data_IF_325857830059
#
_entry.id   IF_325857830059
#
_cell.length_a   1.000
_cell.length_b   1.000
_cell.length_c   1.000
_cell.angle_alpha   90.00
_cell.angle_beta   90.00
_cell.angle_gamma   90.00
#
_symmetry.space_group_name_H-M   'P 1'
#
loop_
_entity.id
_entity.type
_entity.pdbx_description
1 polymer ?
#
# COMPACT_ATOMS: atom_id res chain seq x y z
N UNK A 1 12.18 1.23 7.34
CA UNK A 1 11.05 1.15 8.14
C UNK A 1 9.93 0.64 6.87
N UNK A 2 8.58 0.63 7.03
CA UNK A 2 7.78 -0.21 6.28
C UNK A 2 6.43 0.41 6.21
N UNK A 3 5.95 1.00 5.31
CA UNK A 3 4.44 1.52 4.70
C UNK A 3 3.12 0.62 4.19
N UNK A 4 2.14 0.52 4.79
CA UNK A 4 1.06 -0.34 3.75
C UNK A 4 0.21 0.04 3.51
N UNK A 5 -0.20 0.71 2.47
CA UNK A 5 -1.22 1.68 1.57
C UNK A 5 -2.00 0.83 1.69
N UNK A 6 -3.35 0.99 2.33
CA UNK A 6 -4.73 0.58 1.63
C UNK A 6 -5.25 1.38 0.57
N UNK A 7 -5.70 0.91 -0.65
CA UNK A 7 -6.42 1.44 -1.85
C UNK A 7 -5.38 2.18 -3.04
N UNK A 8 -5.63 1.67 -3.90
CA UNK A 8 -4.37 2.13 -5.25
C UNK A 8 -5.51 3.04 -5.88
N UNK A 9 -4.97 4.15 -5.63
CA UNK A 9 -5.59 5.70 -5.79
C UNK A 9 -4.99 6.58 -6.21
N UNK A 10 -5.52 8.03 -6.68
CA UNK A 10 -4.83 9.29 -7.28
C UNK A 10 -4.08 9.74 -5.55
N UNK A 11 -4.78 9.33 -4.01
CA UNK A 11 -4.03 9.72 -3.23
C UNK A 11 -3.46 8.95 -2.72
N UNK A 12 -3.09 7.43 -3.21
CA UNK A 12 -1.85 7.37 -3.14
C UNK A 12 -0.78 7.55 -3.90
N UNK A 13 -1.25 7.44 -4.83
CA UNK A 13 -0.03 8.43 -5.87
C UNK A 13 0.51 9.31 -5.23
N UNK A 14 -0.06 9.95 -4.66
CA UNK A 14 0.40 11.24 -4.07
C UNK A 14 0.94 11.45 -2.81
N UNK A 15 0.51 10.28 -1.56
CA UNK A 15 0.95 9.82 -0.46
C UNK A 15 2.50 9.59 -0.70
N UNK A 16 2.61 8.63 -1.89
CA UNK A 16 3.99 7.87 -2.40
C UNK A 16 5.03 8.81 -2.78
N UNK A 17 4.50 9.93 -3.17
CA UNK A 17 5.84 10.72 -2.95
C UNK A 17 6.12 11.82 -2.31
N UNK A 18 5.25 11.86 -1.15
CA UNK A 18 5.60 12.42 -0.04
C UNK A 18 6.27 11.70 1.16
N UNK A 19 6.50 9.86 0.91
CA UNK A 19 6.79 9.11 1.74
C UNK A 19 8.71 9.24 1.56
N UNK A 20 9.08 9.32 2.26
CA UNK A 20 11.04 9.33 2.52
C UNK A 20 11.77 8.23 1.95
N UNK A 21 12.44 8.41 1.43
CA UNK A 21 13.03 7.38 0.23
C UNK A 21 13.69 5.63 1.05
N UNK A 22 13.68 6.07 2.55
CA UNK A 22 14.08 4.95 3.33
C UNK A 22 12.71 4.40 3.60
N UNK A 23 11.77 4.29 3.22
CA UNK A 23 10.62 3.39 3.54
C UNK A 23 10.42 2.65 2.20
N UNK A 24 9.99 1.16 2.94
CA UNK A 24 9.67 0.23 1.54
C UNK A 24 8.13 0.38 1.63
N UNK A 25 7.77 0.39 0.82
CA UNK A 25 6.00 0.59 0.64
C UNK A 25 5.42 -0.27 -0.23
N UNK A 26 4.39 -1.11 0.44
CA UNK A 26 3.59 -1.93 -0.11
C UNK A 26 1.99 -1.33 -0.33
N UNK A 27 1.08 -2.00 -1.44
CA UNK A 27 -0.16 -1.09 -1.68
C UNK A 27 -1.08 -2.31 -1.50
N UNK A 28 -1.97 -2.19 -1.24
CA UNK A 28 -3.18 -3.38 -1.31
C UNK A 28 -4.56 -2.92 -1.77
N UNK A 29 -5.01 -3.74 -2.05
CA UNK A 29 -6.43 -3.15 -2.94
C UNK A 29 -7.39 -4.53 -3.14
N UNK A 30 -8.48 -4.64 -3.37
CA UNK A 30 -9.43 -5.81 -3.43
C UNK A 30 -9.54 -5.89 -5.03
N UNK A 31 -9.17 -4.53 -5.31
CA UNK A 31 -9.56 -4.62 -7.07
C UNK A 31 -8.36 -4.47 -8.18
N UNK A 32 -7.80 -5.98 -8.28
CA UNK A 32 -7.03 -6.05 -9.06
C UNK A 32 -6.81 -4.78 -10.60
N UNK A 33 -7.78 -4.34 -11.46
CA UNK A 33 -7.67 -3.31 -12.25
C UNK A 33 -7.14 -1.71 -11.30
N UNK A 34 -7.67 -1.58 -10.62
CA UNK A 34 -6.83 -0.33 -9.27
C UNK A 34 -5.73 -1.01 -9.48
N UNK A 35 -5.15 -2.21 -9.03
CA UNK A 35 -3.33 -2.41 -8.84
C UNK A 35 -2.86 -1.73 -10.01
N UNK A 36 -3.62 -2.66 -11.30
CA UNK A 36 -3.10 -2.73 -12.19
C UNK A 36 -2.61 -1.25 -13.01
N UNK A 37 -3.89 -0.70 -13.13
CA UNK A 37 -3.29 0.65 -13.81
C UNK A 37 -3.14 1.81 -12.47
N UNK A 38 -2.65 1.52 -11.04
CA UNK A 38 -1.29 2.41 -10.43
C UNK A 38 -0.38 2.23 -10.84
N UNK A 39 0.15 3.46 -11.30
CA UNK A 39 1.70 3.46 -11.99
C UNK A 39 2.28 4.54 -10.61
N UNK A 40 3.20 4.51 -10.76
CA UNK A 40 4.43 5.36 -9.12
C UNK A 40 5.82 5.05 -9.56
N UNK A 41 6.37 6.31 -10.12
CA UNK A 41 8.15 6.13 -10.33
C UNK A 41 8.69 5.65 -9.17
N UNK A 42 8.19 5.34 -7.99
CA UNK A 42 9.50 4.91 -6.93
C UNK A 42 8.39 3.30 -7.01
N UNK A 43 9.58 2.07 -7.00
CA UNK A 43 8.70 1.21 -6.55
C UNK A 43 8.22 0.35 -5.29
N UNK A 44 7.00 -0.04 -5.92
CA UNK A 44 6.24 -0.31 -4.66
C UNK A 44 5.32 -1.76 -4.99
N UNK A 45 5.91 -2.53 -4.01
CA UNK A 45 4.82 -4.12 -3.85
C UNK A 45 3.19 -3.78 -3.75
N UNK A 46 2.62 -4.62 -5.03
CA UNK A 46 1.27 -4.82 -4.93
C UNK A 46 0.77 -5.82 -4.76
N UNK A 47 -0.37 -5.72 -3.80
CA UNK A 47 -1.14 -7.23 -3.10
C UNK A 47 -2.36 -6.54 -3.47
N UNK A 48 -2.73 -7.71 -4.13
CA UNK A 48 -4.11 -7.57 -4.41
C UNK A 48 -4.75 -9.00 -3.10
N UNK A 49 -6.04 -8.04 -2.14
CA UNK A 49 -6.65 -8.87 -1.10
C UNK A 49 -7.23 -7.92 -0.61
N UNK A 50 -7.95 -8.39 0.33
CA UNK A 50 -8.91 -7.33 1.48
C UNK A 50 -7.99 -6.87 2.39
N UNK A 51 -7.81 -5.69 2.41
CA UNK A 51 -7.38 -5.02 3.93
C UNK A 51 -7.82 -5.25 5.11
N UNK A 52 -8.98 -5.91 4.88
CA UNK A 52 -9.40 -6.35 6.67
C UNK A 52 -9.33 -7.44 7.09
N UNK A 53 -8.58 -8.22 6.15
CA UNK A 53 -7.93 -9.79 6.56
C UNK A 53 -6.33 -9.68 7.21
N UNK A 54 -6.05 -10.08 8.16
CA UNK A 54 -5.08 -10.06 9.14
C UNK A 54 -3.50 -10.99 8.32
N UNK A 55 -4.49 -12.03 7.12
CA UNK A 55 -3.05 -12.66 6.23
C UNK A 55 -2.73 -11.56 5.23
N UNK A 56 -4.06 -11.24 4.92
CA UNK A 56 -3.59 -10.14 3.52
C UNK A 56 -2.07 -9.09 4.72
N UNK A 57 -2.66 -8.10 5.37
CA UNK A 57 -1.29 -6.98 6.02
C UNK A 57 -0.34 -8.19 6.43
N UNK A 58 -0.40 -9.10 6.93
CA UNK A 58 1.07 -10.00 7.32
C UNK A 58 1.59 -10.43 5.83
N UNK A 59 1.37 -10.57 4.57
CA UNK A 59 2.01 -10.29 3.29
C UNK A 59 2.68 -9.70 3.15
N UNK A 60 1.48 -8.16 3.65
CA UNK A 60 1.89 -6.78 3.30
C UNK A 60 3.47 -5.95 4.09
N UNK A 61 3.46 -7.11 5.21
CA UNK A 61 4.84 -6.73 6.23
C UNK A 61 4.24 -5.80 7.23
N UNK A 62 3.04 -6.01 7.80
CA UNK A 62 2.44 -5.11 8.43
C UNK A 62 2.53 -5.36 9.68
N UNK A 63 3.13 -6.66 10.23
CA UNK A 63 3.31 -7.05 11.87
C UNK A 63 4.67 -6.70 11.42
N UNK A 64 5.94 -6.43 10.77
CA UNK A 64 6.61 -6.06 10.76
C UNK A 64 7.35 -4.83 11.84
N UNK A 65 8.48 -4.99 12.96
CA UNK A 65 8.53 -3.85 13.35
C UNK A 65 9.06 -2.26 12.56
N UNK A 66 8.22 -1.51 13.38
CA UNK A 66 8.44 -0.55 12.13
C UNK A 66 7.39 -0.35 11.03
N UNK A 67 6.72 -0.77 11.00
CA UNK A 67 5.38 -0.74 9.99
C UNK A 67 4.69 -0.05 10.45
N UNK A 68 3.95 0.68 9.38
CA UNK A 68 2.53 1.72 9.76
C UNK A 68 1.57 1.48 8.50
N UNK A 69 0.59 1.90 8.81
CA UNK A 69 -0.78 1.53 7.79
C UNK A 69 -1.13 2.84 7.42
N UNK A 70 -1.20 3.25 5.84
CA UNK A 70 -2.66 4.67 5.92
C UNK A 70 -3.31 3.95 4.60
N UNK A 71 -4.60 4.59 5.35
CA UNK A 71 -6.12 4.27 4.54
C UNK A 71 -5.82 5.46 3.74
N UNK A 72 -6.13 5.40 2.20
CA UNK A 72 -6.50 5.89 1.54
C UNK A 72 -8.04 5.91 0.65
N UNK A 73 -8.31 5.38 1.33
CA UNK A 73 -9.86 4.76 0.96
C UNK A 73 -10.85 6.12 1.39
N UNK A 74 -11.58 6.78 0.56
CA UNK A 74 -12.55 7.98 1.03
C UNK A 74 -14.14 7.76 1.91
N UNK A 75 -14.14 6.41 1.11
CA UNK A 75 -15.63 6.12 1.64
C UNK A 75 -16.24 5.70 3.50
#
# INVERSE_FOLDING_TARGET
>A
MKIVITGANGIAEQLIQRIGAAWEISIVDIDQESLRSFSSEREVEKIQGDATSNLVLNKAGLSSAGSVMALTNSD
#
